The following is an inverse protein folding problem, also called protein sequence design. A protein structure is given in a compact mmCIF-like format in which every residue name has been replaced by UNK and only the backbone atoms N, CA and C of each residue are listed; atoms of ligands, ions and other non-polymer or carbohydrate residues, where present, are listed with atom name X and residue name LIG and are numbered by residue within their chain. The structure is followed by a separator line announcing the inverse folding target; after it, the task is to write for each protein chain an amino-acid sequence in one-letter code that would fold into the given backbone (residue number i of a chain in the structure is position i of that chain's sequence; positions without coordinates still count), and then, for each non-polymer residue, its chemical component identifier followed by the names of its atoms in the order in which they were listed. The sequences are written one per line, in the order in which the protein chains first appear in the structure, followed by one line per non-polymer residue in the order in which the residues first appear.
data_IF_311898171762
#
_entry.id   IF_311898171762
#
_cell.length_a   1.000
_cell.length_b   1.000
_cell.length_c   1.000
_cell.angle_alpha   90.00
_cell.angle_beta   90.00
_cell.angle_gamma   90.00
#
_symmetry.space_group_name_H-M   'P 1'
#
loop_
_entity.id
_entity.type
_entity.pdbx_description
1 polymer ?
#
# COMPACT_ATOMS: atom_id res chain seq x y z
N UNK A 1 -23.83 -14.80 30.58
CA UNK A 1 -22.91 -13.48 30.88
C UNK A 1 -22.60 -12.54 30.53
N UNK A 2 -23.49 -11.22 31.22
CA UNK A 2 -23.97 -9.83 30.34
C UNK A 2 -22.49 -9.27 31.12
N UNK A 3 -21.93 -8.63 30.15
CA UNK A 3 -20.60 -7.62 30.29
C UNK A 3 -21.23 -5.97 29.78
N UNK A 4 -21.22 -4.99 31.03
CA UNK A 4 -21.47 -3.87 30.60
C UNK A 4 -20.97 -2.89 29.99
N UNK A 5 -21.11 -2.34 28.49
CA UNK A 5 -20.63 -1.33 28.06
C UNK A 5 -20.71 -0.38 28.80
N UNK A 6 -19.27 0.56 29.49
CA UNK A 6 -19.44 1.93 29.88
C UNK A 6 -19.14 2.64 29.12
N UNK A 7 -19.86 3.83 28.46
CA UNK A 7 -19.52 5.01 27.92
C UNK A 7 -19.29 5.68 28.67
N UNK A 8 -17.51 6.30 28.12
CA UNK A 8 -16.64 7.68 28.59
C UNK A 8 -16.75 8.19 27.78
N UNK A 9 -17.45 9.50 27.98
CA UNK A 9 -17.61 10.97 27.13
C UNK A 9 -16.73 12.01 27.61
N UNK A 10 -15.72 12.39 26.91
CA UNK A 10 -15.15 13.83 27.87
C UNK A 10 -15.64 15.27 26.80
N UNK A 11 -16.07 15.67 27.86
CA UNK A 11 -16.26 17.18 26.92
C UNK A 11 -15.44 18.18 26.38
N UNK A 12 -16.28 19.00 25.55
CA UNK A 12 -15.41 19.81 24.62
C UNK A 12 -15.06 21.02 26.36
N UNK A 13 -14.06 21.60 25.59
CA UNK A 13 -13.75 23.17 26.00
C UNK A 13 -13.13 23.92 25.17
N UNK A 14 -13.89 24.98 24.73
CA UNK A 14 -14.29 25.93 23.71
C UNK A 14 -13.53 26.97 24.74
N UNK A 15 -12.06 27.91 23.86
CA UNK A 15 -11.41 29.04 24.35
C UNK A 15 -11.33 29.85 23.40
N UNK A 16 -12.24 30.39 22.88
CA UNK A 16 -12.12 31.53 22.26
C UNK A 16 -11.64 33.09 22.81
N UNK A 17 -10.78 34.24 22.58
CA UNK A 17 -10.26 34.59 22.71
C UNK A 17 -9.58 35.64 21.38
N UNK A 18 -9.84 36.60 20.39
CA UNK A 18 -10.57 38.36 20.67
C UNK A 18 -9.35 39.25 20.78
N UNK A 19 -9.14 39.70 19.49
CA UNK A 19 -8.81 40.97 19.73
C UNK A 19 -7.92 41.59 20.24
N UNK A 20 -6.79 42.25 19.41
CA UNK A 20 -6.07 43.51 19.30
C UNK A 20 -6.19 44.52 17.82
N UNK A 21 -7.14 44.97 17.78
CA UNK A 21 -6.23 46.10 16.49
C UNK A 21 -5.46 47.52 17.61
N UNK A 22 -4.57 48.27 17.14
CA UNK A 22 -3.76 49.42 17.59
C UNK A 22 -2.96 50.00 16.80
N UNK A 23 -4.08 51.10 16.55
CA UNK A 23 -3.20 52.09 15.46
C UNK A 23 -2.50 52.81 15.85
N UNK A 24 -1.62 53.61 15.16
CA UNK A 24 -1.44 54.73 14.64
C UNK A 24 0.18 55.36 16.04
N UNK A 25 0.74 55.91 15.20
CA UNK A 25 2.10 56.83 15.93
C UNK A 25 3.50 57.15 15.23
N UNK A 26 3.69 57.85 14.08
CA UNK A 26 5.00 58.08 13.30
C UNK A 26 5.90 58.75 14.42
N UNK A 27 7.24 58.11 14.08
CA UNK A 27 8.05 59.18 14.57
C UNK A 27 9.55 58.15 13.26
N UNK A 28 10.35 58.99 12.20
CA UNK A 28 11.13 58.84 11.72
C UNK A 28 12.67 58.21 12.64
N UNK A 29 13.28 57.14 12.24
CA UNK A 29 14.27 57.28 13.04
C UNK A 29 15.22 55.94 11.99
N UNK A 30 16.03 56.16 10.98
CA UNK A 30 17.29 56.28 10.81
C UNK A 30 17.37 54.06 11.01
N UNK A 31 17.74 53.42 9.83
CA UNK A 31 17.80 52.21 9.22
C UNK A 31 19.00 52.10 10.01
N UNK A 32 18.99 50.32 10.30
CA UNK A 32 19.98 49.47 10.08
C UNK A 32 19.44 48.42 9.41
N UNK A 33 20.38 47.34 9.12
CA UNK A 33 20.00 46.16 8.27
C UNK A 33 19.57 45.22 9.47
N UNK A 34 18.68 45.13 9.47
CA UNK A 34 18.27 43.65 10.15
C UNK A 34 17.94 42.17 9.75
N UNK A 35 19.00 41.47 9.76
CA UNK A 35 19.22 40.46 9.37
C UNK A 35 17.99 39.17 9.02
N UNK A 36 17.21 39.20 8.08
CA UNK A 36 15.97 38.45 8.13
C UNK A 36 17.00 37.08 8.58
N UNK A 37 16.68 36.40 9.99
CA UNK A 37 16.73 35.05 10.08
C UNK A 37 15.73 34.06 9.09
N UNK A 38 16.11 33.95 7.51
CA UNK A 38 14.55 32.98 7.26
C UNK A 38 14.92 31.85 8.16
N UNK A 39 13.64 31.83 8.43
CA UNK A 39 12.95 30.18 9.49
C UNK A 39 12.89 29.15 8.40
N UNK A 40 13.19 28.48 8.47
CA UNK A 40 13.53 26.73 7.34
C UNK A 40 12.23 26.53 7.25
N UNK A 41 12.07 26.50 5.87
CA UNK A 41 10.64 26.05 5.73
C UNK A 41 10.84 24.91 5.82
N UNK A 42 9.39 24.30 6.55
CA UNK A 42 9.59 22.81 6.95
C UNK A 42 9.03 22.44 5.69
N UNK A 43 10.05 21.69 5.00
CA UNK A 43 9.69 20.41 3.64
C UNK A 43 8.35 19.71 4.40
N UNK A 44 7.45 20.14 3.12
CA UNK A 44 6.38 18.99 3.32
C UNK A 44 7.01 17.53 2.93
N UNK A 45 6.33 16.67 3.46
CA UNK A 45 6.61 15.01 3.15
C UNK A 45 6.78 14.97 1.48
N UNK A 46 7.91 14.70 1.32
CA UNK A 46 7.67 14.61 0.03
C UNK A 46 6.43 12.80 -0.63
N UNK A 47 5.48 13.13 -1.25
CA UNK A 47 4.48 12.60 -1.49
C UNK A 47 5.54 11.27 -2.19
N UNK A 48 5.47 10.09 -1.57
CA UNK A 48 6.17 8.63 -2.27
C UNK A 48 4.98 8.58 -3.74
N UNK A 49 6.29 8.76 -4.79
CA UNK A 49 5.40 8.79 -6.22
C UNK A 49 5.38 7.17 -6.26
N UNK A 50 3.65 7.05 -6.83
CA UNK A 50 3.54 5.37 -6.91
C UNK A 50 4.49 5.18 -8.20
N UNK A 51 5.06 3.65 -7.89
CA UNK A 51 5.62 3.13 -8.58
C UNK A 51 5.19 3.38 -10.18
N UNK A 52 5.73 3.66 -11.31
CA UNK A 52 4.96 3.26 -12.95
C UNK A 52 4.91 1.73 -13.13
N UNK A 53 3.52 1.54 -13.43
CA UNK A 53 2.91 -0.07 -13.81
C UNK A 53 2.79 -0.03 -15.17
N UNK A 54 2.81 -1.13 -15.90
CA UNK A 54 1.90 -1.59 -16.81
C UNK A 54 0.67 -1.33 -17.27
N UNK A 55 0.34 -0.35 -18.35
CA UNK A 55 -1.34 -0.36 -18.49
C UNK A 55 -2.24 -1.27 -19.46
N UNK A 56 -2.80 -1.79 -19.51
CA UNK A 56 -3.76 -3.13 -20.03
C UNK A 56 -4.99 -2.63 -20.15
N UNK A 57 -5.83 -2.90 -21.22
CA UNK A 57 -6.88 -2.72 -21.33
C UNK A 57 -7.72 -3.78 -21.38
N UNK A 58 -7.01 -4.98 -22.37
CA UNK A 58 -7.28 -6.44 -21.95
C UNK A 58 -6.13 -7.37 -21.60
N UNK A 59 -6.73 -8.71 -21.10
CA UNK A 59 -5.92 -9.86 -20.78
C UNK A 59 -6.44 -11.07 -21.73
N UNK A 60 -5.49 -11.45 -22.25
CA UNK A 60 -5.66 -12.53 -23.38
C UNK A 60 -5.67 -13.91 -22.68
N UNK A 61 -5.18 -14.36 -21.33
CA UNK A 61 -6.01 -15.49 -20.55
C UNK A 61 -5.75 -15.10 -19.04
N UNK A 62 -5.93 -16.34 -18.43
CA UNK A 62 -5.50 -15.97 -17.17
C UNK A 62 -5.10 -17.69 -16.49
N UNK A 63 -4.56 -17.54 -14.72
CA UNK A 63 -4.09 -18.68 -14.46
C UNK A 63 -4.56 -18.33 -12.73
N UNK A 64 -5.07 -19.18 -11.94
CA UNK A 64 -4.95 -19.01 -10.83
C UNK A 64 -4.02 -19.94 -10.16
N UNK A 65 -3.36 -19.87 -9.28
CA UNK A 65 -2.63 -20.02 -8.19
C UNK A 65 -2.43 -20.08 -6.79
N UNK A 66 -2.56 -20.71 -6.07
CA UNK A 66 -2.66 -20.89 -4.95
C UNK A 66 -1.20 -21.22 -3.86
N UNK A 67 -1.30 -20.48 -2.81
CA UNK A 67 -0.21 -20.50 -2.03
C UNK A 67 -0.47 -20.56 -0.45
N UNK A 68 0.75 -21.30 0.31
CA UNK A 68 0.77 -21.07 1.57
C UNK A 68 1.72 -20.21 2.34
N UNK A 69 1.44 -19.17 3.08
CA UNK A 69 1.83 -18.24 3.49
C UNK A 69 2.13 -18.19 5.20
N UNK A 70 3.34 -17.66 5.57
CA UNK A 70 3.48 -17.50 6.97
C UNK A 70 4.80 -18.55 7.02
N UNK A 71 5.22 -18.80 8.20
CA UNK A 71 6.57 -19.65 8.64
C UNK A 71 6.10 -21.41 8.65
N UNK A 72 4.89 -21.42 9.06
CA UNK A 72 4.11 -22.58 8.49
C UNK A 72 3.66 -23.09 7.90
N UNK A 73 3.03 -22.06 6.58
CA UNK A 73 2.10 -22.15 5.83
C UNK A 73 0.82 -21.88 6.03
N UNK A 74 0.52 -21.72 7.13
CA UNK A 74 -0.90 -21.41 7.68
C UNK A 74 -1.95 -20.47 6.97
N UNK A 75 -1.50 -19.30 6.45
CA UNK A 75 -2.64 -18.60 5.94
C UNK A 75 -2.92 -18.70 4.74
N UNK A 76 -3.73 -19.39 3.93
CA UNK A 76 -4.29 -19.82 2.43
C UNK A 76 -3.95 -18.22 1.89
N UNK A 77 -3.44 -18.24 0.54
CA UNK A 77 -3.85 -16.97 -0.53
C UNK A 77 -3.70 -17.40 -1.71
N UNK A 78 -5.09 -16.82 -2.38
CA UNK A 78 -4.93 -17.47 -3.65
C UNK A 78 -4.57 -16.09 -4.80
N UNK A 79 -3.88 -15.90 -6.33
CA UNK A 79 -3.76 -14.95 -6.64
C UNK A 79 -4.57 -15.63 -8.20
N UNK A 80 -5.05 -14.79 -8.50
CA UNK A 80 -5.61 -14.52 -10.09
C UNK A 80 -4.66 -14.00 -10.88
N UNK A 81 -3.71 -14.38 -11.97
CA UNK A 81 -2.62 -14.07 -12.53
C UNK A 81 -3.56 -13.66 -14.01
N UNK A 82 -3.46 -12.20 -14.51
CA UNK A 82 -3.95 -11.86 -15.92
C UNK A 82 -2.63 -12.20 -16.79
N UNK A 83 -2.64 -12.48 -17.98
CA UNK A 83 -1.51 -12.34 -19.26
C UNK A 83 -2.10 -11.13 -20.36
N UNK A 84 -1.06 -10.59 -21.07
CA UNK A 84 -0.59 -9.85 -22.46
C UNK A 84 0.37 -10.48 -23.11
N UNK A 85 0.80 -10.21 -23.97
CA UNK A 85 1.69 -10.61 -25.42
C UNK A 85 2.73 -11.37 -24.57
N UNK A 86 2.53 -12.78 -23.95
CA UNK A 86 3.47 -13.32 -23.23
C UNK A 86 3.82 -13.22 -21.92
N UNK A 87 3.29 -11.58 -21.39
CA UNK A 87 3.78 -11.36 -20.14
C UNK A 87 2.68 -11.43 -19.36
N UNK A 88 3.37 -11.33 -17.73
CA UNK A 88 1.95 -11.43 -16.59
C UNK A 88 2.23 -9.88 -16.77
N UNK A 89 0.84 -9.54 -16.55
CA UNK A 89 0.61 -7.96 -16.36
C UNK A 89 -0.23 -7.90 -15.45
N UNK A 90 -1.30 -8.41 -14.60
CA UNK A 90 -1.95 -8.25 -13.91
C UNK A 90 -2.21 -9.58 -12.69
N UNK A 91 -2.22 -9.06 -11.19
CA UNK A 91 -2.61 -9.84 -9.68
C UNK A 91 -3.67 -9.50 -9.42
N UNK A 92 -4.32 -10.64 -9.08
CA UNK A 92 -5.38 -10.36 -8.07
C UNK A 92 -5.78 -11.00 -6.79
N UNK A 93 -5.36 -10.74 -5.89
CA UNK A 93 -5.06 -11.67 -4.36
C UNK A 93 -6.27 -11.79 -3.97
N UNK A 94 -6.62 -13.37 -3.17
CA UNK A 94 -8.06 -13.20 -1.68
C UNK A 94 -7.07 -14.11 -1.07
N UNK A 95 -6.62 -12.88 0.03
CA UNK A 95 -6.37 -13.65 1.41
C UNK A 95 -7.55 -13.59 2.47
N UNK A 96 -8.12 -14.14 3.37
CA UNK A 96 -9.09 -14.07 4.50
C UNK A 96 -9.85 -13.65 3.68
N UNK A 97 -10.50 -14.66 2.54
CA UNK A 97 -11.69 -13.89 1.76
C UNK A 97 -12.49 -12.51 1.44
N UNK A 98 -10.71 -11.52 1.52
CA UNK A 98 -11.02 -10.37 0.99
C UNK A 98 -10.19 -10.87 -0.65
N UNK A 99 -10.71 -10.00 -1.49
CA UNK A 99 -10.56 -9.72 -2.94
C UNK A 99 -9.39 -8.20 -3.12
N UNK A 100 -8.49 -8.37 -3.83
CA UNK A 100 -7.95 -6.93 -3.88
C UNK A 100 -8.43 -6.54 -5.15
N UNK A 101 -7.98 -5.28 -5.43
CA UNK A 101 -8.36 -4.36 -6.59
C UNK A 101 -7.16 -5.29 -7.45
N UNK A 102 -7.66 -5.17 -9.10
CA UNK A 102 -6.30 -5.38 -9.87
C UNK A 102 -5.38 -4.83 -9.83
N UNK A 103 -4.08 -5.33 -9.34
CA UNK A 103 -2.85 -5.34 -9.38
C UNK A 103 -2.36 -5.30 -10.79
N UNK A 104 -1.77 -4.04 -11.19
CA UNK A 104 -0.68 -3.82 -12.55
C UNK A 104 0.84 -3.74 -11.91
N UNK A 105 1.53 -5.05 -13.25
CA UNK A 105 3.33 -5.09 -12.71
C UNK A 105 3.75 -3.99 -13.12
N UNK A 106 4.40 -3.97 -11.93
CA UNK A 106 5.34 -2.93 -12.10
C UNK A 106 6.37 -2.65 -12.77
N UNK A 107 7.00 -1.80 -13.49
CA UNK A 107 8.01 -1.38 -14.60
C UNK A 107 9.44 -1.29 -14.29
N UNK A 108 10.41 -1.86 -14.43
CA UNK A 108 11.35 -1.95 -14.17
C UNK A 108 12.25 -3.09 -12.86
N UNK A 109 11.05 -3.98 -12.41
CA UNK A 109 11.27 -4.76 -11.16
C UNK A 109 11.85 -6.11 -12.20
N UNK A 110 13.19 -6.30 -12.50
CA UNK A 110 13.74 -7.15 -13.32
C UNK A 110 14.12 -9.05 -12.28
N UNK A 111 14.09 -8.31 -11.25
CA UNK A 111 14.51 -10.22 -10.13
C UNK A 111 13.00 -10.69 -9.60
N UNK A 112 11.97 -10.05 -9.82
CA UNK A 112 10.79 -10.59 -9.39
C UNK A 112 9.30 -10.06 -9.79
N UNK A 113 8.62 -10.35 -10.27
CA UNK A 113 7.22 -10.43 -10.72
C UNK A 113 6.40 -9.23 -9.47
N UNK A 114 6.31 -8.29 -9.04
CA UNK A 114 6.10 -7.57 -8.72
C UNK A 114 4.87 -6.47 -9.54
N UNK A 115 3.53 -6.57 -7.98
CA UNK A 115 2.17 -6.04 -8.91
C UNK A 115 1.58 -4.86 -7.94
N UNK A 116 1.31 -3.89 -8.06
CA UNK A 116 0.42 -2.77 -7.31
C UNK A 116 -0.78 -2.08 -7.63
N UNK A 117 -1.25 -1.84 -6.92
CA UNK A 117 -2.41 -0.31 -7.34
C UNK A 117 -3.06 -0.50 -5.81
N UNK A 118 -3.81 0.75 -5.65
CA UNK A 118 -4.37 1.22 -4.39
C UNK A 118 -3.50 1.06 -3.27
N UNK A 119 -2.45 1.25 -3.26
CA UNK A 119 -1.44 1.08 -1.85
C UNK A 119 -1.50 -0.52 -1.53
N UNK A 120 -1.70 -1.80 -2.11
CA UNK A 120 -1.25 -2.54 -2.11
C UNK A 120 -0.44 -3.09 -3.05
N UNK A 121 0.39 -4.11 -2.38
CA UNK A 121 1.65 -4.47 -3.37
C UNK A 121 1.51 -6.15 -2.97
N UNK A 122 1.86 -6.92 -4.32
CA UNK A 122 1.71 -8.00 -4.09
C UNK A 122 3.74 -8.66 -5.23
N UNK A 123 4.00 -9.45 -4.23
CA UNK A 123 5.44 -10.03 -4.60
C UNK A 123 5.02 -10.98 -5.57
N UNK A 124 6.24 -11.73 -6.17
CA UNK A 124 5.87 -13.47 -6.41
C UNK A 124 7.34 -13.76 -7.34
N UNK A 125 8.23 -14.66 -7.55
CA UNK A 125 9.37 -15.21 -8.04
C UNK A 125 8.83 -15.00 -9.47
N UNK A 126 10.10 -14.28 -10.20
CA UNK A 126 9.71 -13.84 -11.81
C UNK A 126 9.54 -15.07 -12.65
N UNK A 127 8.17 -15.11 -12.99
CA UNK A 127 7.73 -16.10 -14.01
C UNK A 127 7.15 -15.25 -14.95
N UNK A 128 6.93 -16.43 -16.18
CA UNK A 128 6.25 -16.45 -17.24
C UNK A 128 4.80 -16.74 -17.30
N UNK A 129 3.98 -16.81 -18.16
CA UNK A 129 2.24 -17.37 -18.51
C UNK A 129 2.53 -19.08 -18.08
N UNK A 130 3.43 -19.65 -18.83
CA UNK A 130 4.13 -21.05 -18.65
C UNK A 130 4.95 -21.63 -17.69
N UNK A 131 5.05 -20.75 -16.74
CA UNK A 131 5.65 -20.93 -15.21
C UNK A 131 4.84 -20.17 -13.71
N UNK A 132 4.08 -19.75 -14.35
CA UNK A 132 3.43 -18.63 -12.72
C UNK A 132 3.05 -19.54 -11.47
N UNK A 133 2.54 -20.75 -12.44
CA UNK A 133 1.74 -22.12 -11.60
C UNK A 133 2.78 -22.71 -11.11
N UNK A 134 4.29 -22.66 -11.22
CA UNK A 134 5.50 -23.96 -10.61
C UNK A 134 6.28 -22.72 -9.74
N UNK A 135 6.30 -21.40 -9.33
CA UNK A 135 7.03 -20.64 -9.06
C UNK A 135 6.51 -20.39 -7.62
N UNK A 136 7.12 -19.68 -6.54
CA UNK A 136 6.72 -19.61 -4.81
C UNK A 136 6.50 -17.81 -5.18
N UNK A 137 5.55 -17.85 -4.28
CA UNK A 137 4.85 -16.42 -4.00
C UNK A 137 6.21 -15.44 -3.18
N UNK A 138 5.70 -14.37 -3.00
CA UNK A 138 6.70 -13.82 -1.44
C UNK A 138 5.55 -13.05 -0.76
N UNK A 139 5.44 -11.47 -0.73
CA UNK A 139 4.97 -10.98 -0.12
C UNK A 139 3.70 -9.98 -0.29
N UNK A 140 2.56 -10.02 0.06
CA UNK A 140 1.88 -9.49 0.35
C UNK A 140 2.01 -7.67 1.32
N UNK A 141 1.83 -6.81 0.52
CA UNK A 141 1.82 -5.46 1.37
C UNK A 141 0.69 -4.53 1.50
N UNK A 142 0.43 -3.86 2.31
CA UNK A 142 -0.63 -3.05 2.29
C UNK A 142 -0.37 -1.38 2.82
N UNK A 143 -0.48 -0.21 2.03
CA UNK A 143 -0.42 1.20 2.60
C UNK A 143 -1.00 1.18 4.21
N UNK A 144 -0.46 1.57 5.21
CA UNK A 144 -0.59 2.17 6.28
C UNK A 144 -0.72 3.58 6.38
N UNK A 145 -1.54 4.49 7.33
CA UNK A 145 -0.38 5.89 8.25
C UNK A 145 -0.23 5.24 9.25
N UNK A 146 0.74 5.78 9.61
CA UNK A 146 1.50 6.08 10.96
C UNK A 146 1.69 7.06 11.33
N UNK A 147 1.70 7.48 12.96
CA UNK A 147 2.13 8.50 13.45
C UNK A 147 3.71 8.72 13.72
N UNK A 148 4.21 9.15 13.24
CA UNK A 148 6.01 8.99 13.48
C UNK A 148 6.38 10.23 13.79
N UNK A 149 6.86 10.77 15.18
CA UNK A 149 7.25 11.81 15.83
C UNK A 149 6.33 12.94 15.39
N UNK A 150 4.87 12.78 15.44
CA UNK A 150 3.78 13.59 15.57
C UNK A 150 3.39 14.03 13.87
N UNK A 151 3.86 13.21 13.47
CA UNK A 151 3.88 13.07 11.75
C UNK A 151 2.94 11.94 11.21
N UNK A 152 2.35 12.31 10.45
CA UNK A 152 1.69 11.10 9.70
C UNK A 152 2.46 10.64 8.50
N UNK A 153 2.86 10.05 8.61
CA UNK A 153 3.65 8.70 7.20
C UNK A 153 2.74 7.72 6.96
N UNK A 154 3.17 8.03 5.37
CA UNK A 154 2.59 6.42 4.90
C UNK A 154 3.60 5.44 4.76
N UNK A 155 3.23 4.28 5.26
CA UNK A 155 4.40 3.16 5.74
C UNK A 155 3.30 2.08 4.96
N UNK A 156 4.63 0.99 4.41
CA UNK A 156 4.31 -0.37 3.85
C UNK A 156 4.33 -1.25 5.13
N UNK A 157 2.93 -1.66 5.07
CA UNK A 157 2.43 -2.70 6.17
C UNK A 157 2.72 -4.14 5.56
N UNK A 158 3.24 -5.25 6.29
CA UNK A 158 3.27 -6.75 5.33
C UNK A 158 2.30 -7.56 6.35
N UNK A 159 1.11 -7.42 4.87
CA UNK A 159 -0.45 -8.95 5.21
C UNK A 159 0.20 -9.45 5.94
N UNK A 160 0.77 -10.13 4.83
CA UNK A 160 1.73 -12.05 4.94
C UNK A 160 2.73 -11.88 3.96
N UNK A 161 3.77 -13.17 4.11
CA UNK A 161 4.97 -13.17 3.27
C UNK A 161 5.29 -14.44 3.68
N UNK A 162 6.58 -15.26 2.91
CA UNK A 162 6.89 -16.49 2.54
C UNK A 162 5.93 -17.25 2.57
N UNK A 163 5.36 -16.95 0.82
CA UNK A 163 4.56 -17.59 0.48
C UNK A 163 4.89 -19.03 -0.77
N UNK A 164 4.51 -20.12 0.09
CA UNK A 164 5.04 -21.00 -1.12
C UNK A 164 3.56 -21.66 -2.10
N UNK A 165 4.12 -22.31 -2.87
CA UNK A 165 3.27 -22.66 -4.12
C UNK A 165 2.41 -23.77 -3.52
N UNK A 166 1.18 -23.52 -3.42
CA UNK A 166 0.41 -25.30 -2.73
C UNK A 166 0.16 -25.51 -4.30
N UNK A 167 1.06 -26.42 -4.75
CA UNK A 167 0.05 -27.46 -6.09
C UNK A 167 -0.69 -28.38 -5.84
N UNK A 168 -1.14 -28.73 -5.00
CA UNK A 168 -2.36 -29.40 -4.52
C UNK A 168 -3.33 -28.80 -4.75
N UNK A 169 -3.75 -27.39 -4.49
CA UNK A 169 -4.61 -26.24 -4.45
C UNK A 169 -4.71 -25.93 -5.20
N UNK A 170 -3.26 -25.03 -6.40
CA UNK A 170 -3.40 -25.24 -7.55
C UNK A 170 -3.77 -25.37 -8.78
N UNK A 171 -3.52 -27.00 -8.68
CA UNK A 171 -4.17 -27.92 -9.36
C UNK A 171 -5.89 -28.12 -9.37
N UNK A 172 -6.34 -28.09 -7.97
CA UNK A 172 -7.86 -28.14 -7.73
C UNK A 172 -8.39 -26.70 -8.88
N UNK A 173 -7.93 -25.58 -8.43
CA UNK A 173 -8.29 -24.35 -9.01
C UNK A 173 -8.21 -24.41 -10.44
N UNK A 174 -7.21 -25.16 -10.89
CA UNK A 174 -7.06 -25.16 -12.47
C UNK A 174 -8.27 -26.09 -13.12
N UNK A 175 -8.53 -27.36 -12.24
CA UNK A 175 -9.87 -28.19 -12.67
C UNK A 175 -11.09 -27.64 -12.90
N UNK A 176 -11.27 -26.74 -11.74
CA UNK A 176 -12.41 -26.16 -11.80
C UNK A 176 -12.48 -25.24 -12.39
N UNK A 177 -12.11 -24.35 -13.02
CA UNK A 177 -11.93 -23.80 -14.17
C UNK A 177 -12.19 -24.43 -15.77
N UNK A 178 -11.90 -25.64 -16.12
CA UNK A 178 -12.49 -26.01 -17.04
C UNK A 178 -14.36 -26.63 -17.51
#
# INVERSE_FOLDING_TARGET
MKANLKLIVPALALSALLTGCGSMGGSKAKAAPAASAATPAAQAPTAQQAPATVQVDSIDGRKEVAYKCGDKGQNPLTVMYGFKGGDVVVAQVKYQDKLSPGLFRVIGDNEQNSFTAQGITWTASKATPATVDKVDGGTLTQQAVEVVNGQQMPVSQIVTQACKLDKTATARLANAAK
#
